data_IF_939968035717
#
_entry.id   IF_939968035717
#
_cell.length_a   1.000
_cell.length_b   1.000
_cell.length_c   1.000
_cell.angle_alpha   90.00
_cell.angle_beta   90.00
_cell.angle_gamma   90.00
#
_symmetry.space_group_name_H-M   'P 1'
#
loop_
_entity.id
_entity.type
_entity.pdbx_description
1 polymer ?
#
# COMPACT_ATOMS: atom_id res chain seq x y z
N UNK A 1 -10.95 7.48 6.75
CA UNK A 1 -10.15 8.23 7.81
C UNK A 1 -8.99 8.12 7.45
N UNK A 2 -8.53 9.08 8.65
CA UNK A 2 -6.93 8.93 8.79
C UNK A 2 -6.48 8.00 9.36
N UNK A 3 -5.23 7.21 8.72
CA UNK A 3 -4.58 6.54 9.25
C UNK A 3 -3.41 7.10 9.77
N UNK A 4 -2.93 7.88 9.34
CA UNK A 4 -1.43 8.53 9.98
C UNK A 4 -1.95 10.28 10.26
N UNK A 5 -2.01 10.71 11.64
CA UNK A 5 -1.90 11.82 11.90
C UNK A 5 -0.77 13.04 11.35
N UNK A 6 0.20 12.41 11.57
CA UNK A 6 2.37 12.82 11.38
C UNK A 6 1.86 13.12 10.03
N UNK A 7 1.66 12.32 8.99
CA UNK A 7 1.75 12.50 7.81
C UNK A 7 0.64 12.89 7.10
N UNK A 8 -0.86 13.48 7.90
CA UNK A 8 -2.01 13.73 7.65
C UNK A 8 -2.31 12.53 5.68
N UNK A 9 -1.91 11.17 5.74
CA UNK A 9 -2.64 10.37 5.59
C UNK A 9 -3.61 9.51 5.52
N UNK A 10 -5.31 9.08 4.81
CA UNK A 10 -5.98 8.96 4.64
C UNK A 10 -6.28 7.26 4.24
N UNK A 11 -6.82 6.53 4.65
CA UNK A 11 -7.27 5.26 4.08
C UNK A 11 -7.29 5.03 2.36
N UNK A 12 -7.87 6.20 1.73
CA UNK A 12 -7.77 6.62 0.43
C UNK A 12 -6.65 6.81 -0.39
N UNK A 13 -5.72 7.39 0.58
CA UNK A 13 -4.28 7.66 -0.05
C UNK A 13 -3.85 6.43 -0.35
N UNK A 14 -3.78 5.50 0.81
CA UNK A 14 -3.41 3.90 0.64
C UNK A 14 -3.92 3.12 -0.18
N UNK A 15 -4.96 3.28 -0.71
CA UNK A 15 -5.87 2.60 -1.63
C UNK A 15 -5.26 2.96 -2.85
N UNK A 16 -5.07 3.73 -3.05
CA UNK A 16 -4.66 4.96 -4.40
C UNK A 16 -3.23 4.46 -4.48
N UNK A 17 -2.38 3.96 -3.48
CA UNK A 17 -0.76 3.77 -3.55
C UNK A 17 -0.98 2.41 -3.72
N UNK A 18 -2.20 1.53 -3.49
CA UNK A 18 -1.91 0.30 -3.71
C UNK A 18 -2.63 0.11 -5.05
N UNK A 19 -3.32 0.81 -5.40
CA UNK A 19 -3.86 1.12 -7.21
C UNK A 19 -2.70 0.97 -8.13
N UNK A 20 -1.46 2.19 -7.51
CA UNK A 20 -0.34 2.41 -8.21
C UNK A 20 1.10 1.43 -8.53
N UNK A 21 0.34 0.37 -7.46
CA UNK A 21 1.11 -0.63 -7.48
C UNK A 21 2.07 -0.85 -6.07
N UNK A 22 1.51 -0.23 -4.77
CA UNK A 22 2.51 -0.27 -3.55
C UNK A 22 1.70 -1.51 -3.16
N UNK A 23 2.79 -2.41 -2.89
CA UNK A 23 2.68 -3.93 -2.13
C UNK A 23 3.06 -3.97 -0.62
N UNK A 24 3.25 -2.88 -0.32
CA UNK A 24 4.36 -3.20 1.44
C UNK A 24 4.80 -1.85 2.14
N UNK A 25 4.26 -2.42 3.29
CA UNK A 25 4.58 -0.93 4.16
C UNK A 25 5.86 -0.14 4.24
N UNK A 26 7.08 -0.61 3.36
CA UNK A 26 8.02 0.12 3.23
C UNK A 26 7.78 0.94 2.21
N UNK A 27 6.82 0.85 1.08
CA UNK A 27 6.63 1.65 -0.37
C UNK A 27 5.56 2.85 0.32
N UNK A 28 4.35 2.52 1.43
CA UNK A 28 4.18 3.60 1.73
C UNK A 28 4.35 4.56 2.83
N UNK A 29 5.60 3.89 3.16
CA UNK A 29 6.96 4.59 4.04
C UNK A 29 7.25 5.31 3.07
N UNK A 30 7.94 4.99 2.38
CA UNK A 30 8.76 6.05 1.13
C UNK A 30 8.17 6.90 0.34
N UNK A 31 6.86 6.89 0.00
CA UNK A 31 6.01 7.46 -0.67
C UNK A 31 4.79 8.63 0.38
N UNK A 32 4.63 8.32 1.17
CA UNK A 32 3.73 8.59 1.82
C UNK A 32 3.95 9.16 3.47
N UNK A 33 5.49 8.68 3.80
CA UNK A 33 5.79 8.82 5.28
C UNK A 33 5.46 7.97 6.45
N UNK A 34 4.45 7.17 6.33
CA UNK A 34 3.44 6.57 6.68
C UNK A 34 4.42 6.03 7.68
N UNK A 35 3.96 6.32 9.24
CA UNK A 35 5.03 5.50 10.39
C UNK A 35 6.20 6.03 10.34
N UNK A 36 7.25 7.26 9.41
CA UNK A 36 7.78 7.77 9.86
C UNK A 36 8.30 8.46 11.05
N UNK A 37 7.23 9.14 11.65
CA UNK A 37 7.36 9.44 12.49
C UNK A 37 7.19 9.20 14.09
N UNK A 38 5.96 8.98 14.94
CA UNK A 38 5.60 8.05 16.11
C UNK A 38 5.57 7.06 16.12
N UNK A 39 5.31 6.62 14.52
CA UNK A 39 5.13 4.83 14.78
C UNK A 39 3.68 4.26 15.05
N UNK A 40 2.63 5.35 15.66
CA UNK A 40 1.46 4.15 16.09
C UNK A 40 0.95 3.72 15.22
N UNK A 41 0.09 4.29 14.33
CA UNK A 41 0.04 4.05 12.53
C UNK A 41 0.37 2.75 12.05
N UNK A 42 1.34 2.19 12.54
CA UNK A 42 2.30 0.74 11.79
C UNK A 42 0.84 -0.16 11.59
N UNK A 43 0.28 -0.51 12.48
CA UNK A 43 -0.17 -1.56 12.36
C UNK A 43 -1.67 -0.99 12.06
N UNK A 44 -2.35 -0.45 12.00
CA UNK A 44 -3.48 0.14 11.21
C UNK A 44 -3.52 0.50 9.67
N UNK A 45 -2.12 0.87 9.69
CA UNK A 45 -1.81 1.36 8.22
C UNK A 45 -1.44 -0.07 6.90
N UNK A 46 -0.92 -0.73 8.36
CA UNK A 46 -0.56 -2.64 7.61
C UNK A 46 -2.18 -3.20 7.21
N UNK A 47 -3.24 -3.05 8.69
CA UNK A 47 -4.28 -3.76 8.56
C UNK A 47 -5.38 -2.71 7.23
N UNK A 48 -5.27 -1.37 6.35
CA UNK A 48 -5.79 -1.22 5.37
C UNK A 48 -4.97 -1.74 4.24
N UNK A 49 -3.63 -1.38 4.06
CA UNK A 49 -3.14 -1.73 3.21
C UNK A 49 -3.33 -3.44 3.06
N UNK A 50 -3.51 -4.50 3.51
CA UNK A 50 -4.06 -5.74 3.55
C UNK A 50 -4.86 -6.00 3.24
N UNK A 51 -5.86 -5.29 4.00
CA UNK A 51 -7.67 -5.16 3.04
C UNK A 51 -7.95 -4.62 1.58
N UNK A 52 -6.90 -3.60 1.32
CA UNK A 52 -6.71 -3.00 -0.15
C UNK A 52 -6.18 -4.09 -0.86
N UNK A 53 -4.78 -4.77 -0.76
CA UNK A 53 -4.59 -5.64 -1.21
C UNK A 53 -5.65 -6.58 -2.01
N UNK A 54 -5.95 -7.31 -0.97
CA UNK A 54 -7.08 -8.35 -1.16
C UNK A 54 -8.95 -7.81 -1.75
N UNK A 55 -9.22 -6.84 -2.18
CA UNK A 55 -10.16 -6.03 -2.51
C UNK A 55 -8.81 -5.60 -4.11
N UNK A 56 -8.43 -6.08 -4.26
CA UNK A 56 -7.46 -5.87 -5.62
C UNK A 56 -7.29 -7.58 -6.80
N UNK A 57 -8.07 -8.52 -5.47
CA UNK A 57 -7.75 -9.56 -6.49
C UNK A 57 -8.80 -10.02 -7.18
N UNK A 58 -8.47 -10.20 -8.47
CA UNK A 58 -9.92 -10.41 -9.66
C UNK A 58 -10.97 -11.11 -9.15
N UNK A 59 -12.18 -11.01 -9.23
CA UNK A 59 -12.87 -11.57 -10.37
C UNK A 59 -13.02 -11.04 -11.50
N UNK A 60 -12.36 -12.24 -12.34
CA UNK A 60 -12.64 -12.00 -13.90
C UNK A 60 -10.86 -11.92 -14.34
N UNK A 61 -10.96 -12.85 -15.72
CA UNK A 61 -9.95 -12.94 -16.27
C UNK A 61 -9.09 -11.97 -16.97
N UNK A 62 -7.93 -11.68 -17.31
CA UNK A 62 -7.35 -11.33 -19.17
C UNK A 62 -6.89 -10.03 -18.60
N UNK A 63 -5.13 -9.50 -18.62
CA UNK A 63 -4.07 -10.19 -19.28
C UNK A 63 -3.16 -10.19 -18.25
N UNK A 64 -2.55 -11.56 -17.99
CA UNK A 64 -1.15 -11.93 -17.50
C UNK A 64 -0.43 -11.53 -18.50
N UNK A 65 0.21 -10.61 -18.40
CA UNK A 65 1.77 -10.20 -19.27
C UNK A 65 2.71 -11.05 -18.26
N UNK A 66 3.33 -12.11 -17.66
CA UNK A 66 4.60 -11.96 -16.55
C UNK A 66 5.35 -11.08 -15.95
N UNK A 67 5.05 -11.12 -14.74
CA UNK A 67 6.22 -10.59 -14.04
C UNK A 67 6.69 -11.89 -13.22
N UNK A 68 7.25 -12.67 -13.94
CA UNK A 68 8.50 -13.76 -13.06
C UNK A 68 9.39 -12.99 -12.53
N UNK A 69 9.45 -12.57 -11.39
CA UNK A 69 10.20 -11.66 -10.52
C UNK A 69 9.73 -11.46 -9.20
N UNK A 70 10.78 -12.49 -8.05
CA UNK A 70 10.69 -12.19 -6.87
C UNK A 70 10.34 -11.09 -6.25
N UNK A 71 9.62 -11.41 -5.16
CA UNK A 71 8.68 -10.07 -4.69
C UNK A 71 10.18 -9.63 -3.90
N UNK A 72 10.31 -8.13 -4.47
CA UNK A 72 11.51 -7.26 -4.33
C UNK A 72 10.76 -6.05 -4.17
N UNK A 73 10.17 -5.82 -3.01
CA UNK A 73 9.72 -4.47 -2.49
C UNK A 73 9.55 -3.57 -3.39
N UNK A 74 8.92 -3.14 -4.92
CA UNK A 74 9.72 -1.99 -5.51
C UNK A 74 8.49 -1.26 -5.30
N UNK A 75 8.70 -0.42 -4.93
CA UNK A 75 8.34 0.99 -4.36
C UNK A 75 8.09 1.83 -6.02
N UNK A 76 7.10 1.47 -6.86
CA UNK A 76 7.44 2.18 -8.39
C UNK A 76 6.74 3.70 -8.11
N UNK A 77 7.20 4.37 -8.78
CA UNK A 77 7.29 6.43 -8.80
C UNK A 77 5.75 6.28 -8.97
#
# INVERSE_FOLDING_TARGET
>A
MYVCLCKAVTDKDIQRAVQAGASSMRCLRQEHGVASQCGRCAGHAKEVLDDALQQQAPVTEATVTVVTGTGSGVCYP
#
